data_IF_456010500725
#
_entry.id   IF_456010500725
#
_cell.length_a   1.000
_cell.length_b   1.000
_cell.length_c   1.000
_cell.angle_alpha   90.00
_cell.angle_beta   90.00
_cell.angle_gamma   90.00
#
_symmetry.space_group_name_H-M   'P 1'
#
loop_
_entity.id
_entity.type
_entity.pdbx_description
1 polymer ?
#
# COMPACT_ATOMS: atom_id res chain seq x y z
N UNK A 1 5.88 42.17 -17.15
CA UNK A 1 6.28 40.86 -17.01
C UNK A 1 7.38 40.41 -16.56
N UNK A 2 6.82 40.72 -14.64
CA UNK A 2 7.90 40.43 -13.28
C UNK A 2 7.23 39.46 -12.63
N UNK A 3 5.99 38.86 -12.69
CA UNK A 3 5.72 38.10 -11.53
C UNK A 3 5.75 36.52 -12.32
N UNK A 4 5.91 36.41 -13.14
CA UNK A 4 6.29 35.09 -13.83
C UNK A 4 7.47 34.30 -13.44
N UNK A 5 8.72 35.23 -13.19
CA UNK A 5 9.87 34.74 -12.61
C UNK A 5 10.28 33.83 -11.38
N UNK A 6 8.87 34.61 -10.31
CA UNK A 6 9.20 34.15 -8.98
C UNK A 6 8.63 32.79 -8.57
N UNK A 7 7.83 32.15 -9.05
CA UNK A 7 7.65 30.50 -9.66
C UNK A 7 8.77 29.34 -9.60
N UNK A 8 9.42 29.78 -10.66
CA UNK A 8 10.55 29.11 -11.53
C UNK A 8 11.57 28.91 -10.11
N UNK A 9 11.87 29.88 -9.36
CA UNK A 9 13.21 30.07 -8.74
C UNK A 9 12.91 29.62 -6.93
N UNK A 10 11.69 29.45 -6.74
CA UNK A 10 11.57 29.15 -5.35
C UNK A 10 11.69 27.59 -5.54
N UNK A 11 10.84 26.96 -7.01
CA UNK A 11 11.26 25.14 -7.04
C UNK A 11 12.67 25.08 -7.50
N UNK A 12 13.35 26.31 -8.08
CA UNK A 12 15.02 25.73 -7.74
C UNK A 12 15.35 25.86 -6.42
N UNK A 13 15.36 27.10 -5.64
CA UNK A 13 15.86 26.62 -4.26
C UNK A 13 15.62 25.44 -3.50
N UNK A 14 14.56 24.98 -3.48
CA UNK A 14 13.98 23.71 -3.26
C UNK A 14 14.43 22.49 -3.80
N UNK A 15 15.14 22.52 -5.02
CA UNK A 15 16.03 21.61 -5.81
C UNK A 15 17.34 21.61 -5.27
N UNK A 16 17.67 22.53 -4.79
CA UNK A 16 19.20 23.28 -3.90
C UNK A 16 19.29 22.60 -2.88
N UNK A 17 18.45 22.49 -1.90
CA UNK A 17 18.68 22.13 -0.48
C UNK A 17 18.19 20.82 -0.74
N UNK A 18 17.32 19.96 -1.80
CA UNK A 18 17.72 18.58 -1.85
C UNK A 18 18.44 17.66 -2.61
N UNK A 19 19.22 18.50 -3.33
CA UNK A 19 20.54 18.67 -4.00
C UNK A 19 21.86 18.31 -3.29
N UNK A 20 21.61 18.44 -1.90
CA UNK A 20 22.91 17.78 -1.39
C UNK A 20 23.55 16.82 -1.45
N UNK A 21 24.73 16.24 -2.28
CA UNK A 21 24.99 14.83 -2.09
C UNK A 21 24.83 14.34 -1.06
N UNK A 22 23.87 13.40 -0.34
CA UNK A 22 23.67 12.40 0.19
C UNK A 22 24.24 11.22 -0.49
N UNK A 23 25.36 11.15 -1.12
CA UNK A 23 26.32 10.17 -1.33
C UNK A 23 26.48 8.56 -0.53
N UNK A 24 25.76 7.89 -1.01
CA UNK A 24 25.76 6.62 -0.35
C UNK A 24 24.84 5.81 -0.64
N UNK A 25 23.60 6.18 -1.54
CA UNK A 25 22.15 4.95 -2.11
C UNK A 25 21.45 5.16 -3.13
N UNK A 26 21.73 4.93 -4.24
CA UNK A 26 20.84 4.61 -5.39
C UNK A 26 19.74 4.64 -5.20
N UNK A 27 19.11 4.79 -6.05
CA UNK A 27 17.50 4.77 -6.19
C UNK A 27 17.26 3.09 -6.25
N UNK A 28 17.25 2.25 -6.63
CA UNK A 28 17.53 1.01 -7.05
C UNK A 28 18.02 0.42 -5.21
N UNK A 29 19.06 0.86 -4.90
CA UNK A 29 18.67 0.27 -3.45
C UNK A 29 17.32 0.87 -2.62
N UNK A 30 17.51 2.36 -2.09
CA UNK A 30 16.04 2.58 -1.82
C UNK A 30 15.06 1.97 -1.88
N UNK A 31 14.46 2.07 -3.09
CA UNK A 31 13.71 0.71 -3.83
C UNK A 31 13.21 -0.60 -2.95
N UNK A 32 14.50 -1.20 -3.44
CA UNK A 32 14.58 -2.95 -2.98
C UNK A 32 15.05 -2.93 -1.53
N UNK A 33 15.20 -1.73 -0.85
CA UNK A 33 15.15 -1.66 0.51
C UNK A 33 13.39 -1.25 0.61
N UNK A 34 12.84 -0.79 0.79
CA UNK A 34 11.63 -0.34 0.46
C UNK A 34 10.85 -1.56 0.60
N UNK A 35 10.73 -2.00 -0.65
CA UNK A 35 9.80 -3.78 -1.03
C UNK A 35 10.20 -4.66 0.36
N UNK A 36 11.79 -4.68 0.61
CA UNK A 36 12.04 -5.61 1.50
C UNK A 36 11.31 -5.32 2.94
N UNK A 37 11.65 -4.21 3.13
CA UNK A 37 11.10 -3.74 4.62
C UNK A 37 9.61 -3.70 4.92
N UNK A 38 8.80 -3.37 3.75
CA UNK A 38 7.67 -3.54 3.81
C UNK A 38 6.70 -4.58 3.65
N UNK A 39 7.51 -5.37 2.86
CA UNK A 39 6.83 -7.13 3.38
C UNK A 39 7.30 -7.94 4.32
N UNK A 40 8.28 -7.16 5.13
CA UNK A 40 8.88 -8.01 6.59
C UNK A 40 8.31 -6.82 7.08
N UNK A 41 7.73 -6.06 7.42
CA UNK A 41 6.30 -5.77 8.26
C UNK A 41 5.76 -5.84 8.33
N UNK A 42 4.77 -5.95 7.12
CA UNK A 42 3.59 -6.68 7.06
C UNK A 42 3.53 -8.09 7.39
N UNK A 43 4.72 -9.24 7.20
CA UNK A 43 4.45 -10.66 7.70
C UNK A 43 4.26 -10.67 8.75
N UNK A 44 4.80 -10.11 10.34
CA UNK A 44 4.29 -10.24 11.41
C UNK A 44 2.95 -9.81 11.73
N UNK A 45 2.48 -8.71 11.50
CA UNK A 45 0.89 -8.88 11.12
C UNK A 45 0.19 -9.92 11.27
N UNK A 46 0.34 -10.31 9.45
CA UNK A 46 -0.57 -11.49 9.04
C UNK A 46 -0.11 -12.69 9.94
N UNK A 47 0.98 -13.16 10.22
CA UNK A 47 1.55 -14.15 10.81
C UNK A 47 0.44 -14.07 12.25
N UNK A 48 0.40 -13.04 13.09
CA UNK A 48 -0.59 -12.87 13.93
C UNK A 48 -1.96 -12.92 14.06
N UNK A 49 -2.33 -12.34 12.91
CA UNK A 49 -3.32 -12.90 12.10
C UNK A 49 -4.02 -14.52 12.25
N UNK A 50 -3.62 -15.31 11.23
CA UNK A 50 -3.58 -16.45 10.93
C UNK A 50 -2.98 -17.46 12.28
N UNK A 51 -2.08 -17.08 12.99
CA UNK A 51 -1.76 -18.24 14.37
C UNK A 51 -2.56 -18.05 15.33
N UNK A 52 -2.57 -17.07 15.22
CA UNK A 52 -3.25 -16.36 17.11
C UNK A 52 -4.33 -15.51 16.74
N UNK A 53 -5.47 -15.84 16.15
CA UNK A 53 -6.41 -14.48 16.20
C UNK A 53 -6.99 -14.17 17.24
N UNK A 54 -7.30 -14.86 18.41
CA UNK A 54 -7.98 -14.79 19.56
C UNK A 54 -6.94 -13.99 20.95
N UNK A 55 -5.65 -13.83 20.33
CA UNK A 55 -4.94 -13.38 21.48
C UNK A 55 -4.91 -11.87 21.70
N UNK A 56 -4.81 -11.42 22.88
CA UNK A 56 -5.39 -9.84 23.27
C UNK A 56 -3.55 -9.04 22.68
N UNK A 57 -3.18 -9.84 22.17
CA UNK A 57 -2.03 -9.12 21.18
C UNK A 57 -2.70 -8.58 19.75
N UNK A 58 -2.74 -9.59 19.27
CA UNK A 58 -3.39 -9.32 17.48
C UNK A 58 -4.88 -8.27 17.99
N UNK A 59 -5.46 -8.38 19.01
CA UNK A 59 -6.39 -7.36 19.00
C UNK A 59 -6.19 -6.10 19.37
N UNK A 60 -5.33 -5.91 20.00
CA UNK A 60 -4.35 -4.58 20.44
C UNK A 60 -4.28 -4.04 19.31
N UNK A 61 -3.25 -4.58 18.40
CA UNK A 61 -2.35 -4.53 17.68
C UNK A 61 -3.32 -4.12 16.16
N UNK A 62 -4.31 -4.70 15.93
CA UNK A 62 -5.04 -4.29 15.05
C UNK A 62 -6.05 -3.01 15.32
N UNK A 63 -6.39 -2.88 16.42
CA UNK A 63 -7.30 -1.96 16.85
C UNK A 63 -6.06 -0.42 16.49
N UNK A 64 -4.87 -0.87 16.29
CA UNK A 64 -4.11 0.37 16.60
C UNK A 64 -3.78 1.00 14.87
N UNK A 65 -4.38 2.33 14.43
CA UNK A 65 -3.99 2.83 13.68
C UNK A 65 -2.52 2.84 13.11
N UNK A 66 -1.47 2.81 13.40
CA UNK A 66 -0.68 2.87 13.51
C UNK A 66 0.69 2.31 12.65
N UNK A 67 0.15 1.12 12.32
CA UNK A 67 0.82 0.56 10.95
C UNK A 67 0.63 0.97 9.73
N UNK A 68 -0.70 1.41 9.94
CA UNK A 68 -1.25 2.07 8.11
C UNK A 68 -0.96 3.20 8.53
N UNK A 69 -1.07 4.14 9.55
CA UNK A 69 -0.39 5.50 9.19
C UNK A 69 1.34 5.90 8.77
N UNK A 70 2.37 4.74 9.39
CA UNK A 70 3.78 4.53 9.20
C UNK A 70 3.76 4.16 8.00
N UNK A 71 2.79 2.76 7.16
CA UNK A 71 2.67 3.20 5.83
C UNK A 71 2.43 3.75 4.62
N UNK A 72 1.55 4.21 4.88
CA UNK A 72 0.74 5.53 4.26
C UNK A 72 2.03 6.57 4.31
N UNK A 73 2.95 6.93 5.19
CA UNK A 73 4.02 7.88 5.23
C UNK A 73 4.98 7.49 4.21
N UNK A 74 5.27 6.40 4.48
CA UNK A 74 6.30 5.34 3.49
C UNK A 74 5.97 5.57 2.31
N UNK A 75 4.71 5.05 2.10
CA UNK A 75 3.61 5.72 0.75
C UNK A 75 4.22 7.03 0.25
N UNK A 76 3.27 7.94 0.72
CA UNK A 76 3.67 9.91 0.04
C UNK A 76 5.42 9.94 0.21
N UNK A 77 5.92 9.01 1.25
CA UNK A 77 7.79 9.98 0.53
C UNK A 77 8.22 8.80 -0.57
N UNK A 78 7.94 8.19 -0.68
CA UNK A 78 8.54 6.80 -2.07
C UNK A 78 7.21 7.40 -3.07
N UNK A 79 6.37 7.88 -2.96
CA UNK A 79 5.41 8.70 -4.43
C UNK A 79 6.17 10.24 -4.62
N UNK A 80 6.12 10.98 -3.83
CA UNK A 80 6.98 12.19 -3.79
C UNK A 80 8.47 11.87 -4.40
N UNK A 81 9.35 10.76 -4.14
CA UNK A 81 10.32 10.26 -4.73
C UNK A 81 10.65 10.55 -6.27
N UNK A 82 9.03 8.99 -6.20
CA UNK A 82 8.91 9.00 -7.87
C UNK A 82 8.53 9.85 -8.45
N UNK A 83 7.84 11.03 -8.31
CA UNK A 83 7.21 12.30 -8.76
C UNK A 83 8.24 13.05 -9.59
N UNK A 84 8.97 12.49 -11.25
CA UNK A 84 9.83 12.87 -12.01
C UNK A 84 9.07 13.92 -13.19
N UNK A 85 9.79 15.01 -13.67
CA UNK A 85 8.39 15.44 -14.66
C UNK A 85 8.20 14.82 -15.79
N UNK A 86 9.03 13.50 -16.17
CA UNK A 86 9.15 12.61 -17.17
C UNK A 86 8.17 11.62 -16.51
N UNK A 87 8.04 10.97 -15.61
CA UNK A 87 6.68 10.15 -14.99
C UNK A 87 5.52 10.99 -15.08
N UNK A 88 5.39 12.32 -14.35
CA UNK A 88 4.14 13.40 -14.87
C UNK A 88 3.94 13.58 -16.12
N UNK A 89 4.29 13.86 -17.42
CA UNK A 89 4.38 13.53 -18.50
C UNK A 89 3.67 12.16 -18.60
N UNK A 90 4.25 11.12 -18.64
CA UNK A 90 3.87 9.83 -18.71
C UNK A 90 2.30 9.65 -18.54
N UNK A 91 2.00 10.05 -17.01
CA UNK A 91 0.84 10.16 -16.41
C UNK A 91 -0.56 10.99 -17.19
N UNK A 92 -0.29 12.06 -17.60
CA UNK A 92 -0.66 13.11 -18.25
C UNK A 92 -0.82 13.33 -19.70
N UNK A 93 0.13 12.61 -20.26
CA UNK A 93 0.70 13.18 -21.46
C UNK A 93 -0.42 12.60 -22.60
N UNK A 94 -1.75 12.09 -22.53
CA UNK A 94 -2.69 11.44 -23.50
C UNK A 94 -3.59 12.78 -23.72
N UNK A 95 -3.72 13.07 -24.73
CA UNK A 95 -4.74 14.31 -25.76
C UNK A 95 -6.37 14.36 -24.48
N UNK A 96 -6.46 13.34 -23.31
CA UNK A 96 -7.72 13.18 -23.20
C UNK A 96 -7.11 13.12 -21.59
N UNK A 97 -6.12 13.28 -20.92
CA UNK A 97 -6.16 13.05 -19.34
C UNK A 97 -6.35 11.43 -19.25
N UNK A 98 -6.40 10.57 -19.41
CA UNK A 98 -6.51 9.51 -19.58
C UNK A 98 -5.02 8.77 -19.26
N UNK A 99 -4.13 7.87 -18.23
CA UNK A 99 -3.24 7.44 -18.73
C UNK A 99 -3.34 5.66 -19.58
N UNK A 100 -2.76 5.79 -20.86
CA UNK A 100 -2.85 4.35 -21.39
C UNK A 100 -1.86 3.72 -21.01
N UNK A 101 -2.63 2.13 -21.50
CA UNK A 101 -1.94 1.16 -20.85
C UNK A 101 -0.47 1.08 -21.02
N UNK A 102 0.26 1.25 -22.54
CA UNK A 102 1.73 1.17 -22.40
C UNK A 102 2.44 2.70 -21.92
N UNK A 103 1.51 3.40 -21.31
CA UNK A 103 2.29 4.82 -20.64
C UNK A 103 2.78 3.97 -19.13
N UNK A 104 1.54 3.67 -18.30
CA UNK A 104 1.39 2.81 -17.35
C UNK A 104 2.21 1.54 -17.15
N UNK A 105 2.62 0.80 -18.16
CA UNK A 105 3.19 -0.23 -18.35
C UNK A 105 4.43 0.24 -18.35
N UNK A 106 5.17 1.58 -18.77
CA UNK A 106 6.40 1.97 -18.81
C UNK A 106 7.17 2.72 -17.20
N UNK A 107 6.00 3.23 -16.83
CA UNK A 107 5.76 4.12 -15.59
C UNK A 107 6.61 2.35 -14.59
N UNK A 108 5.89 1.76 -14.62
CA UNK A 108 6.03 0.22 -13.57
C UNK A 108 7.66 -0.11 -13.93
N UNK A 109 8.21 0.56 -15.36
CA UNK A 109 9.59 0.00 -15.52
C UNK A 109 11.05 0.91 -14.44
N UNK A 110 10.42 1.56 -13.94
CA UNK A 110 11.13 2.40 -12.96
C UNK A 110 11.03 2.03 -11.64
N UNK A 111 11.83 1.14 -10.86
CA UNK A 111 11.82 0.53 -9.76
C UNK A 111 11.32 1.38 -7.88
N UNK A 112 11.83 2.80 -8.33
CA UNK A 112 11.20 3.85 -7.25
C UNK A 112 9.14 4.07 -7.08
N UNK A 113 9.04 3.89 -8.91
CA UNK A 113 7.38 3.83 -8.70
C UNK A 113 6.63 2.44 -8.89
N UNK A 114 7.68 1.06 -8.95
CA UNK A 114 7.37 -0.23 -8.82
C UNK A 114 7.34 0.12 -7.05
N UNK A 115 8.51 0.43 -6.46
CA UNK A 115 8.29 -0.06 -4.87
C UNK A 115 7.14 0.51 -4.28
N UNK A 116 6.73 1.85 -4.46
CA UNK A 116 5.78 2.80 -4.33
C UNK A 116 4.41 2.03 -4.36
N UNK A 117 3.77 1.33 -5.72
CA UNK A 117 3.22 0.67 -5.94
C UNK A 117 3.00 -0.35 -5.04
N UNK A 118 3.94 -1.02 -4.56
CA UNK A 118 4.26 -2.37 -3.79
C UNK A 118 3.70 -1.89 -2.42
N UNK A 119 4.37 -0.84 -2.15
CA UNK A 119 3.87 -0.81 -0.59
C UNK A 119 2.26 0.18 -0.68
N UNK A 120 1.69 0.57 -2.01
CA UNK A 120 0.49 0.89 -1.81
C UNK A 120 -0.52 -0.56 -1.84
N UNK A 121 -0.23 -1.22 -2.61
CA UNK A 121 -0.78 -2.82 -2.37
C UNK A 121 -0.67 -3.39 -0.98
N UNK A 122 0.31 -3.22 -0.30
CA UNK A 122 0.65 -3.72 0.86
C UNK A 122 -0.19 -2.91 2.21
N UNK A 123 -0.36 -1.85 2.03
CA UNK A 123 -1.00 -0.97 2.73
C UNK A 123 -2.39 -1.01 2.38
N UNK A 124 -3.18 -1.45 1.44
CA UNK A 124 -4.74 -1.95 1.10
C UNK A 124 -4.89 -2.97 1.77
N UNK A 125 -4.41 -3.74 1.09
CA UNK A 125 -4.03 -5.11 1.67
C UNK A 125 -4.22 -5.65 3.27
N UNK A 126 -3.41 -5.17 3.82
CA UNK A 126 -3.69 -5.01 5.53
C UNK A 126 -4.87 -4.40 5.77
N UNK A 127 -4.88 -3.13 5.49
CA UNK A 127 -6.69 -2.96 5.77
C UNK A 127 -7.49 -3.28 5.38
N UNK A 128 -7.80 -4.25 4.36
CA UNK A 128 -8.72 -5.12 4.14
C UNK A 128 -8.53 -6.11 4.90
N UNK A 129 -7.33 -7.08 5.02
CA UNK A 129 -7.30 -7.67 6.73
C UNK A 129 -7.62 -7.66 7.63
N UNK A 130 -8.01 -6.29 7.85
CA UNK A 130 -7.98 -5.89 9.27
C UNK A 130 -9.45 -5.86 9.25
N UNK A 131 -10.30 -5.63 8.23
CA UNK A 131 -12.21 -5.15 8.10
C UNK A 131 -11.95 -6.61 8.13
N UNK A 132 -11.78 -7.35 7.34
CA UNK A 132 -12.40 -8.98 7.21
C UNK A 132 -12.18 -9.64 8.81
N UNK A 133 -10.82 -9.22 9.75
CA UNK A 133 -10.29 -10.31 10.89
C UNK A 133 -11.77 -9.38 11.69
N UNK A 134 -11.71 -8.03 11.81
CA UNK A 134 -12.74 -7.08 12.98
C UNK A 134 -13.99 -7.67 12.42
N UNK A 135 -14.77 -8.03 11.53
CA UNK A 135 -15.97 -8.46 10.83
C UNK A 135 -16.15 -10.26 11.17
N UNK A 136 -15.10 -10.91 10.99
CA UNK A 136 -15.03 -12.41 11.27
C UNK A 136 -14.75 -12.72 13.01
N UNK A 137 -14.28 -11.62 13.53
CA UNK A 137 -14.78 -11.64 14.99
C UNK A 137 -15.93 -11.65 15.52
N UNK A 138 -16.37 -10.87 14.73
CA UNK A 138 -18.01 -10.43 15.44
C UNK A 138 -19.10 -11.63 15.14
N UNK A 139 -18.84 -12.02 13.84
CA UNK A 139 -19.59 -12.97 13.20
C UNK A 139 -19.00 -14.84 13.81
N UNK A 140 -17.92 -14.86 14.43
CA UNK A 140 -17.23 -16.09 15.11
C UNK A 140 -16.99 -16.73 13.45
N UNK A 141 -16.77 -16.81 12.47
CA UNK A 141 -16.09 -17.09 11.38
C UNK A 141 -14.53 -17.52 11.45
N UNK A 142 -14.12 -18.35 10.86
CA UNK A 142 -12.97 -18.39 10.50
C UNK A 142 -12.01 -17.78 9.50
N UNK A 143 -11.58 -16.83 10.25
CA UNK A 143 -10.72 -15.99 9.18
C UNK A 143 -9.80 -16.14 8.31
N UNK A 144 -9.17 -17.41 8.77
CA UNK A 144 -7.50 -17.76 8.27
C UNK A 144 -7.12 -17.86 6.95
N UNK A 145 -8.37 -17.91 6.07
CA UNK A 145 -8.00 -18.41 5.00
C UNK A 145 -8.70 -17.04 3.96
N UNK A 146 -9.46 -16.58 4.48
CA UNK A 146 -9.47 -14.59 4.34
C UNK A 146 -8.60 -13.93 4.54
N UNK A 147 -7.86 -13.87 5.43
CA UNK A 147 -6.81 -13.12 5.74
C UNK A 147 -5.92 -13.42 4.79
N UNK A 148 -5.42 -14.83 4.73
CA UNK A 148 -4.49 -15.32 3.65
C UNK A 148 -4.91 -15.02 2.46
N UNK A 149 -5.99 -15.01 1.59
CA UNK A 149 -6.44 -14.58 0.37
C UNK A 149 -6.40 -13.46 0.33
N UNK A 150 -6.61 -11.88 1.04
CA UNK A 150 -6.56 -10.52 1.27
C UNK A 150 -5.16 -10.36 1.17
N UNK A 151 -3.54 -11.05 1.53
CA UNK A 151 -2.15 -11.23 1.29
C UNK A 151 -2.38 -11.48 -0.37
N UNK A 152 -2.86 -11.96 -0.51
CA UNK A 152 -2.06 -12.12 -1.85
C UNK A 152 -3.34 -11.21 -2.98
N UNK A 153 -4.69 -11.35 -3.13
CA UNK A 153 -5.88 -10.58 -3.74
C UNK A 153 -6.74 -9.87 -2.93
N UNK A 154 -6.51 -8.94 -2.64
CA UNK A 154 -7.78 -8.21 -1.53
C UNK A 154 -8.96 -8.61 -2.13
N UNK A 155 -9.49 -8.06 -3.72
CA UNK A 155 -10.91 -7.82 -3.65
C UNK A 155 -11.22 -9.62 -3.54
N UNK A 156 -10.13 -10.81 -3.64
CA UNK A 156 -10.29 -12.50 -3.49
C UNK A 156 -11.30 -12.50 -2.01
N UNK A 157 -10.23 -11.95 -0.93
CA UNK A 157 -9.98 -12.06 0.08
C UNK A 157 -11.30 -11.71 0.65
N UNK A 158 -11.87 -10.54 0.52
CA UNK A 158 -13.15 -9.90 0.26
C UNK A 158 -14.32 -10.49 0.38
N UNK A 159 -14.30 -11.13 -0.96
CA UNK A 159 -15.00 -11.95 -1.62
C UNK A 159 -15.72 -13.32 -1.10
N UNK A 160 -14.02 -14.16 -0.79
CA UNK A 160 -14.15 -15.35 0.04
C UNK A 160 -14.79 -14.90 1.38
N UNK A 161 -14.36 -14.16 2.70
CA UNK A 161 -14.97 -13.93 3.67
C UNK A 161 -16.38 -13.81 3.59
N UNK A 162 -17.24 -12.93 2.42
CA UNK A 162 -18.24 -12.90 1.91
C UNK A 162 -19.36 -14.27 1.90
N UNK A 163 -18.50 -15.05 1.45
CA UNK A 163 -19.08 -16.24 1.12
C UNK A 163 -19.32 -17.27 2.02
N UNK A 164 -18.04 -16.95 3.20
CA UNK A 164 -17.89 -17.88 4.23
C UNK A 164 -18.96 -17.30 5.46
N UNK A 165 -19.01 -16.10 5.31
CA UNK A 165 -20.19 -15.33 6.48
C UNK A 165 -21.83 -16.26 5.76
N UNK A 166 -21.75 -16.23 4.71
CA UNK A 166 -23.21 -16.80 4.00
C UNK A 166 -23.49 -18.00 4.40
N UNK A 167 -22.40 -19.00 4.27
CA UNK A 167 -22.70 -20.33 4.75
C UNK A 167 -22.76 -20.66 6.25
N UNK A 168 -21.99 -20.01 6.51
CA UNK A 168 -22.03 -20.34 8.41
C UNK A 168 -23.29 -19.55 9.01
N UNK A 169 -24.26 -18.64 8.39
CA UNK A 169 -25.21 -17.98 8.19
C UNK A 169 -26.69 -19.11 8.50
N UNK A 170 -26.14 -19.73 6.94
CA UNK A 170 -27.24 -20.86 6.52
C UNK A 170 -27.00 -21.82 7.11
N UNK A 171 -26.09 -22.11 7.86
CA UNK A 171 -25.79 -23.70 8.92
C UNK A 171 -26.23 -23.34 10.07
N UNK A 172 -26.83 -22.04 10.57
CA UNK A 172 -26.97 -21.71 11.66
C UNK A 172 -28.70 -21.46 11.25
N UNK A 173 -29.08 -21.53 10.32
CA UNK A 173 -30.71 -21.51 10.37
C UNK A 173 -31.05 -22.58 10.01
N UNK A 174 -30.44 -23.86 9.91
CA UNK A 174 -31.31 -25.45 9.55
C UNK A 174 -31.22 -26.52 10.80
N UNK A 175 -31.06 -25.50 12.05
CA UNK A 175 -31.16 -25.90 13.29
C UNK A 175 -32.12 -25.09 14.25
#
# INVERSE_FOLDING_TARGET
>A
MTCLFSLQDMSLHFYFLFYTPFQGITSSQIANSAFTWGTVAVLPFYALMVLAPDARLTRRMMESSAPYIILGVLYAYLLALSWTPDTLRLMFASKYWLPELPSIAKMFTNEMTLASAWIHLLAVDLFAARQVFHDGLKNKVETRHSVSLCLLFCPIGIAAHAITKVLTKMSNQSH
#
